data_IF_825669629046
#
_entry.id   IF_825669629046
#
_cell.length_a   1.000
_cell.length_b   1.000
_cell.length_c   1.000
_cell.angle_alpha   90.00
_cell.angle_beta   90.00
_cell.angle_gamma   90.00
#
_symmetry.space_group_name_H-M   'P 1'
#
loop_
_entity.id
_entity.type
_entity.pdbx_description
1 polymer ?
#
# COMPACT_ATOMS: atom_id res chain seq x y z
N UNK A 1 26.77 46.80 -41.30
CA UNK A 1 27.26 46.20 -39.39
C UNK A 1 26.21 46.85 -38.36
N UNK A 2 25.54 46.10 -37.81
CA UNK A 2 25.01 45.74 -36.83
C UNK A 2 23.88 44.67 -37.29
N UNK A 3 23.88 43.84 -37.14
CA UNK A 3 24.35 42.61 -35.77
C UNK A 3 23.42 42.27 -34.66
N UNK A 4 22.72 41.62 -35.09
CA UNK A 4 22.27 40.73 -34.27
C UNK A 4 21.93 41.00 -32.47
N UNK A 5 20.73 41.71 -32.46
CA UNK A 5 20.37 42.08 -31.18
C UNK A 5 18.55 41.31 -30.77
N UNK A 6 18.04 40.37 -31.95
CA UNK A 6 16.95 39.71 -31.84
C UNK A 6 16.67 38.52 -31.19
N UNK A 7 18.57 38.11 -30.71
CA UNK A 7 18.89 36.94 -30.54
C UNK A 7 19.09 36.13 -29.03
N UNK A 8 19.47 37.63 -28.05
CA UNK A 8 19.38 37.33 -27.01
C UNK A 8 18.40 37.34 -25.95
N UNK A 9 17.04 37.42 -26.23
CA UNK A 9 16.32 37.55 -25.59
C UNK A 9 16.18 36.10 -25.10
N UNK A 10 15.65 35.24 -26.53
CA UNK A 10 15.02 33.64 -26.27
C UNK A 10 15.68 33.10 -25.73
N UNK A 11 16.82 33.01 -25.10
CA UNK A 11 17.85 32.18 -24.37
C UNK A 11 17.81 32.15 -23.23
N UNK A 12 17.13 33.36 -22.89
CA UNK A 12 16.97 33.81 -20.91
C UNK A 12 15.72 33.12 -20.47
N UNK A 13 14.34 32.97 -21.33
CA UNK A 13 13.18 32.10 -21.06
C UNK A 13 13.11 30.57 -21.10
N UNK A 14 13.99 29.74 -21.60
CA UNK A 14 14.53 28.43 -21.14
C UNK A 14 15.12 27.96 -20.29
N UNK A 15 15.85 28.80 -19.71
CA UNK A 15 16.84 28.97 -18.49
C UNK A 15 15.78 28.31 -17.24
N UNK A 16 15.06 29.26 -16.94
CA UNK A 16 14.15 29.16 -15.70
C UNK A 16 13.13 28.37 -15.55
N UNK A 17 12.98 27.16 -16.51
CA UNK A 17 11.95 26.47 -16.49
C UNK A 17 12.42 24.34 -15.98
N UNK A 18 14.02 24.46 -15.43
CA UNK A 18 14.90 23.40 -14.98
C UNK A 18 15.23 23.42 -13.96
N UNK A 19 14.33 23.92 -12.69
CA UNK A 19 14.96 24.39 -11.26
C UNK A 19 13.77 23.32 -10.85
N UNK A 20 12.52 22.74 -10.94
CA UNK A 20 11.63 21.74 -10.71
C UNK A 20 11.31 20.73 -10.37
N UNK A 21 12.70 19.45 -10.58
CA UNK A 21 12.92 18.74 -10.63
C UNK A 21 13.47 18.41 -8.78
N UNK A 22 11.76 18.73 -8.26
CA UNK A 22 12.18 18.66 -6.73
C UNK A 22 12.59 17.14 -6.95
N UNK A 23 13.61 16.76 -6.29
CA UNK A 23 14.07 15.18 -5.66
C UNK A 23 13.04 15.34 -4.52
N UNK A 24 12.12 14.59 -5.03
CA UNK A 24 11.57 13.53 -3.86
C UNK A 24 12.56 12.95 -3.32
N UNK A 25 12.47 13.10 -1.83
CA UNK A 25 13.09 12.50 -0.74
C UNK A 25 12.37 10.91 -0.65
N UNK A 26 12.50 9.82 -1.75
CA UNK A 26 11.93 8.57 -1.55
C UNK A 26 12.95 8.22 -0.52
N UNK A 27 12.64 8.19 0.64
CA UNK A 27 12.88 7.91 1.73
C UNK A 27 12.35 6.44 1.38
N UNK A 28 13.06 5.20 0.88
CA UNK A 28 12.14 4.08 0.57
C UNK A 28 10.88 3.74 1.95
N UNK A 29 9.93 4.30 1.57
CA UNK A 29 8.59 3.96 2.09
C UNK A 29 8.33 2.86 2.40
N UNK A 30 8.09 1.72 3.50
CA UNK A 30 8.04 0.80 4.09
C UNK A 30 6.79 0.23 3.03
N UNK A 31 6.35 0.30 1.91
CA UNK A 31 5.43 -0.56 1.20
C UNK A 31 5.65 0.23 -0.40
N UNK A 32 7.10 0.13 -0.68
CA UNK A 32 7.33 -0.06 -2.40
C UNK A 32 7.34 -1.36 -2.84
N UNK A 33 7.45 -2.41 -2.31
CA UNK A 33 7.87 -3.57 -2.59
C UNK A 33 7.08 -4.56 -1.80
N UNK A 34 6.55 -5.39 -2.47
CA UNK A 34 5.43 -6.34 -1.83
C UNK A 34 5.54 -7.96 -2.47
N UNK A 35 5.62 -8.43 -1.14
CA UNK A 35 5.41 -10.48 -1.56
C UNK A 35 4.37 -10.40 -1.16
N UNK A 36 3.97 -12.15 -1.54
CA UNK A 36 2.92 -12.53 -0.96
C UNK A 36 2.25 -12.99 0.60
N UNK A 37 1.30 -12.95 1.02
CA UNK A 37 1.45 -13.25 2.33
C UNK A 37 1.20 -14.46 2.59
N UNK A 38 1.80 -15.37 3.74
CA UNK A 38 1.82 -16.26 4.20
C UNK A 38 0.53 -17.33 4.10
N UNK A 39 -0.23 -16.98 4.14
CA UNK A 39 -1.74 -17.78 4.33
C UNK A 39 -2.25 -18.00 2.78
N UNK A 40 -2.11 -16.56 2.20
CA UNK A 40 -2.45 -16.48 0.60
C UNK A 40 -1.62 -16.02 0.00
N UNK A 41 -0.81 -16.46 -0.71
CA UNK A 41 0.57 -15.97 -1.67
C UNK A 41 -0.04 -15.05 -2.61
N UNK A 42 -1.42 -15.28 -3.17
CA UNK A 42 -1.89 -13.94 -4.04
C UNK A 42 -2.24 -12.65 -3.35
N UNK A 43 -1.86 -12.49 -2.66
CA UNK A 43 -2.60 -11.20 -1.07
C UNK A 43 -1.58 -10.87 -1.01
N UNK A 44 -0.90 -9.48 -1.63
CA UNK A 44 0.30 -8.73 -1.23
C UNK A 44 0.15 -8.32 0.36
N UNK A 45 1.75 -8.34 0.71
CA UNK A 45 2.03 -7.74 1.98
C UNK A 45 3.69 -7.16 1.91
N UNK A 46 3.55 -5.79 1.95
CA UNK A 46 4.96 -5.60 2.09
C UNK A 46 6.08 -5.84 2.63
N UNK A 47 6.68 -6.02 1.46
CA UNK A 47 8.43 -7.09 1.71
C UNK A 47 9.06 -6.91 2.69
N UNK A 48 9.19 -5.74 3.34
CA UNK A 48 9.64 -5.44 4.81
C UNK A 48 9.01 -6.29 6.02
N UNK A 49 7.77 -6.42 5.87
CA UNK A 49 6.59 -6.88 6.79
C UNK A 49 7.31 -8.25 7.40
N UNK A 50 7.88 -8.07 8.67
CA UNK A 50 8.26 -9.22 9.33
C UNK A 50 7.01 -10.36 10.29
N UNK A 51 6.85 -11.13 9.71
CA UNK A 51 5.94 -12.31 10.65
C UNK A 51 5.88 -12.11 11.85
N UNK A 52 5.19 -12.19 12.64
CA UNK A 52 5.39 -12.59 14.04
C UNK A 52 4.98 -14.19 14.67
N UNK A 53 5.67 -14.28 15.35
CA UNK A 53 4.97 -15.64 15.91
C UNK A 53 3.28 -15.76 16.43
N UNK A 54 2.37 -14.97 16.37
CA UNK A 54 1.13 -15.07 16.54
C UNK A 54 0.57 -15.14 15.05
N UNK A 55 -0.04 -16.49 14.96
CA UNK A 55 -0.49 -16.99 13.92
C UNK A 55 -1.74 -18.53 14.08
N UNK A 56 -3.18 -18.11 13.76
CA UNK A 56 -3.51 -19.31 13.83
C UNK A 56 -4.44 -19.92 12.59
N UNK A 57 -4.38 -21.30 12.27
CA UNK A 57 -4.60 -22.31 11.45
C UNK A 57 -6.10 -23.34 12.06
N UNK A 58 -6.92 -22.97 11.58
CA UNK A 58 -7.96 -24.12 11.91
C UNK A 58 -8.96 -24.34 11.12
N UNK A 59 -10.13 -24.89 10.98
CA UNK A 59 -10.88 -25.58 10.29
C UNK A 59 -12.02 -24.34 9.74
N UNK A 60 -11.98 -23.34 10.31
CA UNK A 60 -12.68 -22.44 9.90
C UNK A 60 -12.03 -20.69 9.74
N UNK A 61 -10.66 -20.78 9.83
CA UNK A 61 -9.63 -19.65 9.21
C UNK A 61 -8.45 -19.97 9.79
N UNK A 62 -7.61 -19.24 8.40
CA UNK A 62 -6.05 -18.59 8.59
C UNK A 62 -6.37 -17.22 9.16
N UNK A 63 -4.88 -17.39 9.97
CA UNK A 63 -4.52 -15.82 10.17
C UNK A 63 -3.16 -15.40 10.72
N UNK A 64 -2.41 -14.46 10.07
CA UNK A 64 -1.08 -13.96 10.68
C UNK A 64 -0.80 -12.64 10.07
N UNK A 65 -0.59 -11.79 11.76
CA UNK A 65 -0.12 -10.66 12.04
C UNK A 65 1.37 -10.39 11.26
N UNK A 66 1.84 -9.23 10.81
CA UNK A 66 2.70 -8.35 9.97
C UNK A 66 2.88 -7.71 11.06
N UNK A 67 4.02 -7.35 11.44
CA UNK A 67 5.00 -5.97 12.08
C UNK A 67 5.50 -5.52 10.53
N UNK A 68 5.17 -3.96 10.56
CA UNK A 68 5.56 -3.37 9.22
C UNK A 68 6.48 -2.02 10.11
N UNK A 69 7.46 -1.54 9.39
CA UNK A 69 8.06 -0.40 10.19
C UNK A 69 7.40 0.97 9.60
N UNK A 70 6.99 1.51 10.64
CA UNK A 70 6.31 2.80 10.51
C UNK A 70 5.04 2.85 10.42
N UNK A 71 4.18 1.61 11.12
CA UNK A 71 2.99 1.04 11.28
C UNK A 71 2.42 1.86 12.53
N UNK A 72 3.44 1.77 13.82
CA UNK A 72 2.92 2.50 14.81
C UNK A 72 2.43 3.99 14.10
N UNK A 73 3.03 4.73 13.76
CA UNK A 73 2.63 6.20 13.34
C UNK A 73 1.17 6.02 12.54
N UNK A 74 0.75 4.87 12.05
CA UNK A 74 -0.33 5.00 10.98
C UNK A 74 -1.72 5.21 11.97
N UNK A 75 -2.57 5.95 11.85
CA UNK A 75 -4.15 5.62 12.11
C UNK A 75 -4.87 4.82 11.24
N UNK A 76 -4.71 4.61 9.98
CA UNK A 76 -5.39 3.91 9.11
C UNK A 76 -4.15 3.21 8.31
N UNK A 77 -4.96 1.80 7.54
CA UNK A 77 -3.99 1.72 6.44
C UNK A 77 -4.05 2.63 5.05
N UNK A 78 -2.53 2.71 4.82
CA UNK A 78 -2.24 3.90 3.63
C UNK A 78 -3.22 3.36 2.31
N UNK A 79 -3.70 4.36 1.25
CA UNK A 79 -4.66 4.44 0.21
C UNK A 79 -3.76 3.45 -1.04
N UNK A 80 -2.38 3.89 -0.64
CA UNK A 80 -1.21 3.63 -2.19
C UNK A 80 -1.04 1.89 -1.50
N UNK A 81 -1.42 1.44 -0.19
CA UNK A 81 -1.31 -0.07 0.39
C UNK A 81 -2.72 -0.42 -0.50
N UNK A 82 -3.74 -0.15 -0.99
CA UNK A 82 -5.44 -0.30 -1.04
C UNK A 82 -5.23 -0.80 -2.58
N UNK A 83 -4.19 0.72 -3.02
CA UNK A 83 -4.25 0.64 -4.87
C UNK A 83 -2.95 -0.56 -5.28
N UNK A 84 -2.04 -1.42 -4.52
CA UNK A 84 -1.36 -2.25 -4.72
C UNK A 84 -2.27 -3.33 -4.54
N UNK A 85 -3.16 -3.77 -3.89
CA UNK A 85 -4.34 -4.65 -3.20
C UNK A 85 -4.85 -4.60 -4.55
N UNK A 86 -5.44 -3.76 -5.04
CA UNK A 86 -6.41 -3.70 -6.53
C UNK A 86 -5.52 -3.91 -7.70
N UNK A 87 -4.17 -3.49 -7.93
CA UNK A 87 -3.84 -3.75 -8.64
C UNK A 87 -2.87 -5.51 -9.01
N UNK A 88 -2.78 -6.19 -7.98
CA UNK A 88 -2.75 -7.79 -7.48
C UNK A 88 -4.19 -8.40 -8.14
N UNK A 89 -5.21 -7.61 -8.31
CA UNK A 89 -6.30 -8.06 -8.84
C UNK A 89 -7.62 -8.56 -8.06
N UNK A 90 -7.23 -8.04 -6.32
CA UNK A 90 -8.42 -7.89 -5.65
C UNK A 90 -9.45 -6.96 -5.66
N UNK A 91 -10.48 -7.09 -5.35
CA UNK A 91 -11.66 -6.39 -4.81
C UNK A 91 -12.13 -6.10 -3.89
N UNK A 92 -12.14 -5.00 -3.27
CA UNK A 92 -12.78 -4.43 -1.92
C UNK A 92 -14.11 -4.35 -2.24
N UNK A 93 -14.44 -5.05 -0.83
CA UNK A 93 -16.26 -4.94 -0.76
C UNK A 93 -16.62 -3.93 0.31
N UNK A 94 -17.01 -3.06 -0.42
CA UNK A 94 -16.98 -1.37 0.01
C UNK A 94 -18.70 -1.47 0.52
N UNK A 95 -19.28 -2.42 0.23
CA UNK A 95 -20.73 -2.71 0.57
C UNK A 95 -20.83 -3.52 2.27
N UNK A 96 -20.06 -3.11 3.17
CA UNK A 96 -20.06 -3.65 4.12
C UNK A 96 -19.94 -2.87 5.49
N UNK A 97 -21.16 -2.26 6.31
CA UNK A 97 -20.54 -1.40 7.18
C UNK A 97 -20.32 -1.78 8.54
N UNK A 98 -18.43 -1.17 8.15
CA UNK A 98 -17.66 -1.33 8.62
C UNK A 98 -16.41 -0.26 8.75
N UNK A 99 -16.72 1.31 7.63
CA UNK A 99 -15.50 1.66 7.75
C UNK A 99 -15.92 2.97 8.55
N UNK A 100 -16.80 2.76 9.15
CA UNK A 100 -16.90 3.80 10.74
C UNK A 100 -16.40 3.56 11.75
N UNK A 101 -16.57 2.27 11.63
CA UNK A 101 -15.41 2.11 13.14
C UNK A 101 -13.85 2.19 13.56
N UNK A 102 -12.97 2.63 14.48
CA UNK A 102 -11.91 2.88 14.65
C UNK A 102 -10.75 2.28 14.13
N UNK A 103 -11.32 0.85 13.53
CA UNK A 103 -10.25 -0.10 13.10
C UNK A 103 -10.76 -0.30 12.09
N UNK A 104 -11.31 -0.43 11.08
CA UNK A 104 -12.54 -0.97 9.70
C UNK A 104 -11.48 -2.50 9.54
N UNK A 105 -12.02 -3.26 9.30
CA UNK A 105 -11.61 -4.70 9.12
C UNK A 105 -12.56 -4.78 7.19
N UNK A 106 -11.30 -4.45 6.13
CA UNK A 106 -11.24 -4.33 5.17
C UNK A 106 -11.14 -5.68 4.42
N UNK A 107 -12.75 -6.10 3.54
CA UNK A 107 -12.83 -7.15 3.03
C UNK A 107 -12.73 -7.24 1.39
N UNK A 108 -11.68 -7.92 1.15
CA UNK A 108 -10.99 -8.20 -0.12
C UNK A 108 -11.53 -9.34 -1.23
N UNK A 109 -11.83 -9.54 -2.17
CA UNK A 109 -12.19 -10.61 -3.03
C UNK A 109 -11.49 -10.59 -3.97
N UNK A 110 -10.97 -12.17 -4.35
CA UNK A 110 -10.68 -12.59 -5.42
C UNK A 110 -10.68 -14.08 -5.76
N UNK A 111 -11.73 -14.37 -6.94
CA UNK A 111 -12.81 -15.27 -7.52
C UNK A 111 -13.39 -16.02 -6.03
N UNK A 112 -12.48 -17.17 -5.48
CA UNK A 112 -13.49 -17.56 -4.72
C UNK A 112 -12.86 -17.42 -3.38
N UNK A 113 -11.51 -17.02 -3.33
CA UNK A 113 -11.40 -16.42 -2.27
C UNK A 113 -11.42 -15.08 -1.65
N UNK A 114 -11.33 -15.07 -0.17
CA UNK A 114 -11.66 -13.55 0.64
C UNK A 114 -10.60 -13.52 1.78
N UNK A 115 -9.78 -12.80 1.54
CA UNK A 115 -9.26 -11.91 2.59
C UNK A 115 -9.54 -10.76 3.61
N UNK A 116 -9.96 -11.33 4.99
CA UNK A 116 -9.86 -9.93 6.09
C UNK A 116 -8.34 -8.94 6.04
N UNK A 117 -8.69 -7.97 5.79
CA UNK A 117 -7.36 -6.99 6.91
C UNK A 117 -7.79 -6.04 7.52
N UNK A 118 -7.06 -6.14 8.58
CA UNK A 118 -7.27 -4.85 9.40
C UNK A 118 -5.83 -4.54 10.16
N UNK A 119 -5.78 -3.20 10.70
CA UNK A 119 -5.19 -2.22 11.34
C UNK A 119 -5.26 -2.85 12.96
N UNK A 120 -4.27 -3.45 13.97
CA UNK A 120 -4.88 -3.28 15.03
C UNK A 120 -3.20 -3.13 15.92
N UNK A 121 -3.44 -2.58 16.07
CA UNK A 121 -2.16 -1.63 17.13
C UNK A 121 -0.91 -1.73 15.73
N UNK A 122 -0.15 -2.01 16.15
CA UNK A 122 1.34 -2.20 15.77
C UNK A 122 1.24 -3.07 14.36
N UNK A 123 0.25 -4.13 14.30
CA UNK A 123 0.31 -5.02 13.52
C UNK A 123 -0.71 -5.01 12.51
N UNK A 124 -0.51 -5.25 11.19
CA UNK A 124 -1.09 -5.89 9.68
C UNK A 124 -1.76 -7.08 10.02
N UNK A 125 -3.29 -7.65 10.24
CA UNK A 125 -3.70 -8.95 10.28
C UNK A 125 -4.00 -9.27 8.90
N UNK A 126 -3.84 -10.41 8.28
CA UNK A 126 -4.05 -10.71 7.33
C UNK A 126 -5.11 -12.23 7.42
N UNK A 127 -6.56 -12.23 7.53
CA UNK A 127 -7.09 -13.32 7.72
C UNK A 127 -7.74 -13.72 6.54
N UNK A 128 -7.57 -15.20 6.18
CA UNK A 128 -8.74 -15.77 5.25
C UNK A 128 -9.33 -16.22 5.75
N UNK A 129 -10.70 -16.50 5.44
CA UNK A 129 -11.76 -17.29 6.33
C UNK A 129 -11.88 -18.48 5.64
N UNK A 130 -11.97 -19.61 6.50
CA UNK A 130 -12.07 -21.23 5.77
C UNK A 130 -13.70 -21.41 5.85
N UNK A 131 -14.42 -21.28 4.77
CA UNK A 131 -15.98 -21.83 4.57
C UNK A 131 -15.53 -22.68 3.58
N UNK A 132 -16.41 -23.92 4.63
CA UNK A 132 -16.86 -25.40 3.60
C UNK A 132 -18.43 -24.59 2.63
#
# INVERSE_FOLDING_TARGET
MKRKVESLAFCLFCSSLLLLAGCTSEEPSSWAVYDGATIEESFPVPKEASKTDVTADNTKMSYVRYSVPGLDSLSQIPEAYLDVIKAWGWTEQTDLENLEEPNPILIFSKGKTTVHLSLEGDYLTVLVPKGN
#
